data_IF_759894740135
#
_entry.id   IF_759894740135
#
_cell.length_a   1.000
_cell.length_b   1.000
_cell.length_c   1.000
_cell.angle_alpha   90.00
_cell.angle_beta   90.00
_cell.angle_gamma   90.00
#
_symmetry.space_group_name_H-M   'P 1'
#
loop_
_entity.id
_entity.type
_entity.pdbx_description
1 polymer ?
#
# COMPACT_ATOMS: atom_id res chain seq x y z
N UNK A 1 10.30 28.12 26.59
CA UNK A 1 10.15 26.81 26.08
C UNK A 1 8.36 26.93 25.64
N UNK A 2 7.13 27.02 26.12
CA UNK A 2 5.70 27.24 25.58
C UNK A 2 5.71 27.42 24.29
N UNK A 3 6.20 28.04 23.38
CA UNK A 3 6.03 28.76 21.64
C UNK A 3 6.42 27.61 21.28
N UNK A 4 7.65 27.09 21.50
CA UNK A 4 8.41 25.93 20.73
C UNK A 4 7.24 24.45 20.42
N UNK A 5 6.83 24.52 21.60
CA UNK A 5 5.79 23.39 21.50
C UNK A 5 4.34 23.55 20.80
N UNK A 6 3.88 24.97 21.15
CA UNK A 6 3.04 25.69 19.61
C UNK A 6 3.11 25.26 18.35
N UNK A 7 4.79 25.36 18.33
CA UNK A 7 4.51 25.94 16.95
C UNK A 7 4.91 24.08 16.39
N UNK A 8 5.87 23.05 16.96
CA UNK A 8 5.51 21.76 16.91
C UNK A 8 4.36 21.02 16.74
N UNK A 9 3.30 21.15 17.47
CA UNK A 9 1.88 21.16 17.04
C UNK A 9 1.37 21.45 16.15
N UNK A 10 1.48 22.90 15.87
CA UNK A 10 0.81 22.94 14.43
C UNK A 10 1.70 22.98 13.61
N UNK A 11 2.96 22.91 13.06
CA UNK A 11 3.58 22.08 12.43
C UNK A 11 2.87 20.85 11.78
N UNK A 12 2.74 19.59 12.79
CA UNK A 12 2.24 18.55 12.75
C UNK A 12 0.77 18.44 11.74
N UNK A 13 0.02 19.41 12.45
CA UNK A 13 -1.34 19.32 11.96
C UNK A 13 -1.76 20.05 10.73
N UNK A 14 -0.95 21.33 10.49
CA UNK A 14 -0.30 21.22 8.92
C UNK A 14 0.11 20.51 8.05
N UNK A 15 1.01 19.52 8.50
CA UNK A 15 1.70 18.41 7.50
C UNK A 15 0.46 17.52 7.21
N UNK A 16 -0.38 17.43 8.55
CA UNK A 16 -1.32 16.22 8.51
C UNK A 16 -2.50 16.43 7.56
N UNK A 17 -2.72 17.51 7.52
CA UNK A 17 -3.71 18.57 6.71
C UNK A 17 -3.74 18.56 4.88
N UNK A 18 -2.54 18.90 5.12
CA UNK A 18 -1.88 19.36 3.46
C UNK A 18 -1.52 17.77 2.90
N UNK A 19 -1.24 16.56 3.27
CA UNK A 19 -0.83 15.16 3.06
C UNK A 19 -2.01 14.48 3.07
N UNK A 20 -1.59 13.73 4.33
CA UNK A 20 -2.58 12.17 4.72
C UNK A 20 -3.65 12.45 4.54
N UNK A 21 -4.39 13.83 5.54
CA UNK A 21 -5.85 13.85 5.62
C UNK A 21 -6.35 13.57 4.62
N UNK A 22 -5.84 14.84 3.08
CA UNK A 22 -6.61 14.98 2.09
C UNK A 22 -6.64 13.58 0.77
N UNK A 23 -5.11 13.31 1.04
CA UNK A 23 -4.81 12.50 -0.59
C UNK A 23 -4.91 10.89 -0.55
N UNK A 24 -5.35 10.09 0.82
CA UNK A 24 -6.49 8.57 0.42
C UNK A 24 -8.14 9.03 -0.04
N UNK A 25 -8.33 9.86 0.12
CA UNK A 25 -9.69 10.57 -0.52
C UNK A 25 -9.73 11.16 -2.15
N UNK A 26 -9.02 11.85 -2.06
CA UNK A 26 -8.66 11.89 -3.59
C UNK A 26 -8.40 10.88 -4.29
N UNK A 27 -7.02 10.18 -4.01
CA UNK A 27 -6.44 8.50 -4.68
C UNK A 27 -8.04 7.49 -5.11
N UNK A 28 -8.59 7.06 -3.45
CA UNK A 28 -9.57 6.64 -3.87
C UNK A 28 -10.50 7.04 -5.37
N UNK A 29 -10.59 8.45 -5.60
CA UNK A 29 -11.49 9.13 -6.85
C UNK A 29 -10.65 8.77 -7.93
N UNK A 30 -9.57 8.68 -7.92
CA UNK A 30 -8.31 9.00 -9.09
C UNK A 30 -8.35 7.46 -9.72
N UNK A 31 -8.04 6.13 -8.72
CA UNK A 31 -7.79 5.12 -9.00
C UNK A 31 -8.80 3.96 -9.36
N UNK A 32 -10.20 4.39 -8.90
CA UNK A 32 -11.54 3.69 -8.75
C UNK A 32 -12.07 3.85 -10.18
N UNK A 33 -12.90 3.62 -11.23
CA UNK A 33 -13.33 3.32 -12.11
C UNK A 33 -14.93 4.10 -11.20
N UNK A 34 -15.75 4.31 -12.02
CA UNK A 34 -16.82 5.36 -11.13
C UNK A 34 -17.88 3.99 -10.86
N UNK A 35 -17.66 3.24 -11.64
CA UNK A 35 -18.76 1.23 -10.79
C UNK A 35 -18.29 1.15 -9.35
N UNK A 36 -17.18 1.51 -9.46
CA UNK A 36 -16.56 0.74 -7.85
C UNK A 36 -16.30 1.87 -6.55
N UNK A 37 -16.18 2.97 -6.71
CA UNK A 37 -16.06 4.15 -6.47
C UNK A 37 -16.54 3.83 -5.23
N UNK A 38 -18.09 3.49 -4.99
CA UNK A 38 -18.83 3.67 -3.88
C UNK A 38 -18.48 2.50 -2.84
N UNK A 39 -17.91 1.10 -3.58
CA UNK A 39 -17.26 0.30 -2.86
C UNK A 39 -16.18 0.49 -1.97
N UNK A 40 -14.74 1.18 -2.86
CA UNK A 40 -13.76 1.50 -2.52
C UNK A 40 -13.51 2.65 -1.15
N UNK A 41 -14.93 3.73 -1.46
CA UNK A 41 -15.22 4.53 -0.54
C UNK A 41 -15.55 3.92 0.81
N UNK A 42 -16.75 2.96 1.26
CA UNK A 42 -17.10 2.50 2.38
C UNK A 42 -15.87 1.22 2.60
N UNK A 43 -15.09 0.76 1.84
CA UNK A 43 -14.18 0.11 2.34
C UNK A 43 -13.04 0.96 3.16
N UNK A 44 -12.15 1.81 2.44
CA UNK A 44 -11.38 2.83 2.95
C UNK A 44 -11.72 3.77 4.05
N UNK A 45 -13.43 4.17 4.20
CA UNK A 45 -14.08 4.48 5.18
C UNK A 45 -14.00 3.44 6.49
N UNK A 46 -14.40 2.55 6.74
CA UNK A 46 -14.62 1.27 7.15
C UNK A 46 -13.24 1.19 8.09
N UNK A 47 -12.24 1.31 6.65
CA UNK A 47 -10.90 0.59 7.78
C UNK A 47 -10.29 2.39 7.94
N UNK A 48 -10.51 3.51 7.85
CA UNK A 48 -10.55 4.49 8.30
C UNK A 48 -10.89 4.77 9.95
N UNK A 49 -11.97 3.90 10.32
CA UNK A 49 -12.90 4.34 11.58
C UNK A 49 -12.38 3.05 12.51
N UNK A 50 -11.75 1.93 11.70
CA UNK A 50 -11.53 0.62 12.62
C UNK A 50 -10.16 1.15 13.21
N UNK A 51 -9.42 1.75 12.15
CA UNK A 51 -7.56 1.96 12.54
C UNK A 51 -8.17 3.06 13.39
N UNK A 52 -9.04 4.18 13.62
CA UNK A 52 -9.04 5.50 14.09
C UNK A 52 -9.23 4.29 16.31
N UNK A 53 -10.49 3.88 15.73
CA UNK A 53 -11.16 2.92 16.95
C UNK A 53 -9.69 1.88 17.51
N UNK A 54 -9.11 0.88 17.00
CA UNK A 54 -7.49 0.88 17.06
C UNK A 54 -6.83 1.61 18.12
N UNK A 55 -6.34 2.71 17.20
CA UNK A 55 -5.17 3.84 18.01
C UNK A 55 -5.99 3.86 19.17
N UNK A 56 -6.83 4.79 18.95
CA UNK A 56 -7.73 5.06 21.03
C UNK A 56 -7.83 3.94 22.01
N UNK A 57 -7.70 2.65 20.96
CA UNK A 57 -7.90 1.27 22.09
C UNK A 57 -6.40 1.27 23.00
N UNK A 58 -5.52 1.17 21.72
CA UNK A 58 -4.23 0.69 22.24
C UNK A 58 -3.17 1.71 22.68
N UNK A 59 -3.65 3.36 22.40
CA UNK A 59 -2.83 4.40 23.01
C UNK A 59 -2.43 4.44 24.28
N UNK A 60 -3.59 4.43 25.34
CA UNK A 60 -3.80 4.20 26.59
C UNK A 60 -2.90 3.00 27.03
N UNK A 61 -2.44 1.77 26.50
CA UNK A 61 -1.58 0.84 26.94
C UNK A 61 -0.19 0.80 26.35
N UNK A 62 -0.04 1.53 25.19
CA UNK A 62 1.15 2.03 24.61
C UNK A 62 1.52 3.25 25.54
N UNK A 63 1.28 4.09 25.91
CA UNK A 63 1.16 5.27 26.94
C UNK A 63 1.91 4.75 28.78
N UNK A 64 0.88 3.34 28.67
CA UNK A 64 1.61 3.27 30.06
C UNK A 64 2.82 2.04 30.00
N UNK A 65 3.27 1.80 28.80
CA UNK A 65 4.45 0.73 28.80
C UNK A 65 5.74 1.68 28.49
N UNK A 66 5.55 2.93 27.56
CA UNK A 66 6.66 3.27 26.92
C UNK A 66 6.87 4.70 27.46
N UNK A 67 5.93 5.26 27.88
CA UNK A 67 5.75 6.57 28.21
C UNK A 67 5.81 7.59 26.84
N UNK A 68 6.55 8.91 26.75
CA UNK A 68 6.43 9.56 25.60
C UNK A 68 7.58 9.07 24.36
N UNK A 69 7.91 7.51 24.59
CA UNK A 69 8.23 6.89 23.37
C UNK A 69 7.38 5.98 22.49
N UNK A 70 5.84 6.36 22.88
CA UNK A 70 5.28 5.77 22.38
C UNK A 70 4.82 6.54 21.03
N UNK A 71 5.18 7.98 21.44
CA UNK A 71 5.34 8.89 19.55
C UNK A 71 6.28 8.28 18.76
N UNK A 72 7.06 7.56 18.76
CA UNK A 72 8.16 7.02 18.06
C UNK A 72 7.69 5.56 17.35
N UNK A 73 6.96 4.73 18.08
CA UNK A 73 6.21 3.76 17.27
C UNK A 73 5.24 4.28 16.20
N UNK A 74 4.36 5.65 16.45
CA UNK A 74 3.65 6.20 15.57
C UNK A 74 4.39 6.60 14.24
N UNK A 75 5.87 7.40 14.45
CA UNK A 75 6.75 7.88 13.48
C UNK A 75 6.93 7.04 12.84
N UNK A 76 7.45 5.46 13.18
CA UNK A 76 7.61 4.61 12.59
C UNK A 76 6.84 4.42 11.22
N UNK A 77 5.50 3.78 12.18
CA UNK A 77 4.73 3.59 11.36
C UNK A 77 4.02 4.61 10.18
N UNK A 78 4.12 5.84 10.34
CA UNK A 78 3.99 7.05 9.41
C UNK A 78 5.44 6.70 8.72
N UNK A 79 6.48 6.81 8.48
CA UNK A 79 7.86 6.30 7.84
C UNK A 79 7.30 5.50 6.59
N UNK A 80 7.05 3.96 7.26
CA UNK A 80 6.37 2.80 6.58
C UNK A 80 5.14 3.24 5.89
N UNK A 81 4.64 4.01 5.94
CA UNK A 81 3.12 4.06 5.38
C UNK A 81 4.18 5.04 3.76
N UNK A 82 4.81 6.44 4.44
CA UNK A 82 5.42 7.26 3.14
C UNK A 82 6.02 6.15 2.85
N UNK A 83 7.08 5.05 2.55
CA UNK A 83 7.84 4.77 1.90
C UNK A 83 6.89 3.95 1.29
N UNK A 84 6.06 3.08 1.82
CA UNK A 84 5.17 2.14 0.90
C UNK A 84 4.09 3.40 0.29
N UNK A 85 3.54 4.14 0.42
CA UNK A 85 3.18 5.05 -0.80
C UNK A 85 3.99 5.84 -2.09
N UNK A 86 5.50 5.61 -1.65
CA UNK A 86 6.41 6.67 -2.58
C UNK A 86 6.74 5.17 -3.36
N UNK A 87 7.07 4.02 -2.97
CA UNK A 87 7.52 2.88 -3.86
C UNK A 87 6.10 1.82 -4.37
N UNK A 88 4.86 1.84 -3.98
CA UNK A 88 4.04 1.43 -4.77
C UNK A 88 3.10 2.06 -5.37
N UNK A 89 2.99 3.08 -5.17
CA UNK A 89 1.33 4.17 -5.47
C UNK A 89 2.36 5.25 -6.55
N UNK A 90 1.90 4.52 -7.83
CA UNK A 90 2.32 5.48 -8.33
C UNK A 90 1.70 6.96 -8.37
N UNK A 91 2.93 8.44 -9.37
CA UNK A 91 2.02 9.66 -9.29
C UNK A 91 0.73 9.64 -10.44
N UNK A 92 -0.37 9.70 -9.43
CA UNK A 92 -1.56 9.58 -10.27
C UNK A 92 -1.61 11.13 -11.24
N UNK A 93 -1.20 11.99 -10.64
CA UNK A 93 -1.24 13.35 -11.04
C UNK A 93 -1.18 13.85 -13.02
N UNK A 94 -2.32 13.98 -13.28
CA UNK A 94 -2.51 14.85 -14.50
C UNK A 94 -2.84 13.16 -15.53
N UNK A 95 -3.19 11.85 -15.61
CA UNK A 95 -3.33 10.86 -15.81
C UNK A 95 -4.59 10.81 -16.08
N UNK A 96 -4.96 10.10 -17.44
CA UNK A 96 -6.52 9.82 -17.18
C UNK A 96 -6.52 8.32 -17.01
N UNK A 97 -8.16 7.66 -16.15
CA UNK A 97 -8.34 6.96 -15.77
C UNK A 97 -7.84 5.26 -16.70
N UNK A 98 -7.29 5.73 -17.93
CA UNK A 98 -6.58 4.36 -18.46
C UNK A 98 -5.57 4.22 -18.57
N UNK A 99 -4.95 5.21 -18.14
CA UNK A 99 -3.03 5.21 -18.36
C UNK A 99 -2.90 5.19 -16.67
N UNK A 100 -3.69 5.52 -15.57
CA UNK A 100 -3.67 4.87 -14.43
C UNK A 100 -3.70 3.40 -14.24
N UNK A 101 -4.59 3.12 -15.08
CA UNK A 101 -5.21 1.64 -14.89
C UNK A 101 -4.20 0.61 -15.34
N UNK A 102 -3.28 1.10 -16.78
CA UNK A 102 -2.11 0.52 -17.48
C UNK A 102 -0.58 0.92 -16.82
N UNK A 103 -0.62 1.37 -15.78
CA UNK A 103 0.58 2.06 -15.02
C UNK A 103 0.30 0.83 -13.74
N UNK A 104 -0.64 0.44 -13.31
CA UNK A 104 -0.50 -0.17 -12.58
C UNK A 104 -0.84 -1.65 -13.11
N UNK A 105 -1.38 -1.83 -14.31
CA UNK A 105 -0.96 -3.31 -15.15
C UNK A 105 0.73 -3.59 -15.42
N UNK A 106 0.92 -2.92 -15.97
CA UNK A 106 2.60 -3.04 -16.46
C UNK A 106 3.48 -2.94 -15.00
N UNK A 107 2.78 -2.35 -13.79
CA UNK A 107 3.54 -2.58 -12.77
C UNK A 107 3.31 -3.99 -11.90
N UNK A 108 2.56 -4.32 -12.04
CA UNK A 108 2.08 -5.54 -11.88
C UNK A 108 2.52 -7.03 -12.99
N UNK A 109 2.53 -6.78 -13.93
CA UNK A 109 3.15 -7.80 -15.10
C UNK A 109 4.73 -7.74 -14.75
N UNK A 110 5.46 -6.45 -14.45
CA UNK A 110 6.36 -6.26 -14.68
C UNK A 110 7.27 -7.39 -13.12
N UNK A 111 5.97 -7.01 -11.60
CA UNK A 111 6.20 -7.72 -10.58
C UNK A 111 6.02 -8.95 -10.73
N UNK A 112 5.47 -9.62 -11.88
CA UNK A 112 5.20 -10.70 -12.14
C UNK A 112 6.02 -11.43 -12.54
N UNK A 113 6.60 -10.63 -13.39
CA UNK A 113 7.92 -10.99 -13.87
C UNK A 113 9.28 -11.45 -13.25
N UNK A 114 9.49 -10.23 -12.42
CA UNK A 114 10.66 -10.53 -11.67
C UNK A 114 10.15 -11.45 -10.56
N UNK A 115 8.91 -11.35 -10.19
CA UNK A 115 8.83 -12.76 -8.95
C UNK A 115 8.94 -14.04 -9.72
N UNK A 116 8.61 -13.90 -11.49
CA UNK A 116 8.95 -15.53 -11.70
C UNK A 116 10.07 -15.51 -12.44
N UNK A 117 11.18 -14.43 -12.63
CA UNK A 117 12.54 -14.58 -12.66
C UNK A 117 13.02 -15.26 -11.15
N UNK A 118 12.63 -14.38 -10.13
CA UNK A 118 12.86 -14.71 -9.15
C UNK A 118 12.77 -16.21 -8.56
N UNK A 119 11.57 -16.62 -8.78
CA UNK A 119 11.15 -17.73 -8.43
C UNK A 119 12.29 -19.44 -9.84
N UNK A 120 12.49 -18.32 -11.03
CA UNK A 120 12.92 -19.71 -11.82
C UNK A 120 14.56 -19.21 -11.04
N UNK A 121 14.90 -18.55 -11.12
CA UNK A 121 16.44 -18.41 -10.42
C UNK A 121 16.32 -19.37 -9.10
N UNK A 122 15.60 -18.99 -8.35
CA UNK A 122 15.89 -20.11 -6.84
C UNK A 122 15.29 -21.56 -7.43
N UNK A 123 14.21 -21.52 -8.45
CA UNK A 123 14.06 -23.02 -8.78
C UNK A 123 15.10 -23.85 -9.50
N UNK A 124 16.23 -22.94 -10.20
CA UNK A 124 17.52 -23.21 -11.07
C UNK A 124 18.73 -23.80 -9.82
N UNK A 125 18.56 -22.50 -9.00
CA UNK A 125 19.52 -22.75 -7.97
C UNK A 125 18.57 -24.41 -6.53
N UNK A 126 17.40 -24.26 -6.91
CA UNK A 126 17.25 -25.62 -5.87
C UNK A 126 16.93 -26.69 -6.75
N UNK A 127 16.93 -26.68 -7.89
CA UNK A 127 16.79 -28.15 -8.76
C UNK A 127 18.01 -28.67 -9.21
N UNK A 128 19.64 -27.94 -8.83
CA UNK A 128 20.67 -28.79 -8.92
C UNK A 128 20.44 -29.58 -7.64
N UNK A 129 19.71 -29.98 -7.00
CA UNK A 129 19.99 -31.24 -6.03
C UNK A 129 18.87 -32.44 -6.37
N UNK A 130 18.30 -32.66 -7.31
CA UNK A 130 17.43 -33.53 -8.10
C UNK A 130 16.32 -34.23 -7.37
N UNK A 131 15.10 -34.54 -7.76
CA UNK A 131 13.64 -34.98 -7.83
C UNK A 131 13.04 -33.51 -7.13
N UNK A 132 12.27 -33.32 -8.25
CA UNK A 132 10.99 -32.52 -8.11
C UNK A 132 10.16 -31.78 -9.30
N UNK A 133 9.77 -32.49 -10.10
CA UNK A 133 8.43 -32.27 -10.82
C UNK A 133 7.84 -31.21 -10.55
N UNK A 134 8.19 -30.20 -11.21
CA UNK A 134 6.80 -29.27 -10.63
C UNK A 134 6.24 -28.63 -12.76
N UNK A 135 5.44 -29.10 -12.33
CA UNK A 135 4.33 -28.66 -13.42
C UNK A 135 4.07 -26.86 -13.42
N UNK A 136 4.14 -26.44 -14.11
CA UNK A 136 3.93 -24.87 -14.50
C UNK A 136 2.64 -24.51 -14.46
N UNK A 137 1.87 -23.79 -13.67
CA UNK A 137 0.28 -22.90 -13.23
C UNK A 137 0.43 -21.90 -14.58
N UNK A 138 1.19 -21.65 -15.44
CA UNK A 138 1.04 -20.85 -16.40
C UNK A 138 0.39 -21.58 -17.85
N UNK A 139 0.22 -22.83 -17.91
CA UNK A 139 -0.61 -23.71 -19.02
C UNK A 139 -1.41 -22.88 -19.31
N UNK A 140 -2.41 -22.82 -18.05
CA UNK A 140 -3.64 -22.57 -17.94
C UNK A 140 -4.43 -21.86 -18.85
N UNK A 141 -3.31 -20.36 -18.76
CA UNK A 141 -4.22 -19.68 -19.58
C UNK A 141 -3.77 -19.07 -20.88
N UNK A 142 -3.08 -20.31 -21.38
CA UNK A 142 -3.23 -20.06 -22.95
C UNK A 142 -4.08 -21.29 -23.91
N UNK A 143 -4.51 -22.57 -23.12
CA UNK A 143 -5.43 -22.81 -23.85
C UNK A 143 -6.63 -22.69 -24.03
N UNK A 144 -7.17 -21.37 -23.06
CA UNK A 144 -8.48 -21.36 -23.30
C UNK A 144 -8.80 -20.33 -24.28
N UNK A 145 -7.51 -19.64 -25.00
CA UNK A 145 -7.75 -18.76 -26.10
C UNK A 145 -7.45 -19.09 -27.65
N UNK A 146 -7.30 -20.32 -27.60
CA UNK A 146 -7.06 -21.06 -29.04
C UNK A 146 -7.65 -21.97 -29.40
N UNK A 147 -8.98 -22.54 -28.46
CA UNK A 147 -10.41 -23.39 -29.07
C UNK A 147 -11.63 -22.46 -29.23
N UNK A 148 -11.50 -21.24 -29.73
CA UNK A 148 -12.54 -20.95 -30.42
C UNK A 148 -12.12 -20.15 -31.53
#
# INVERSE_FOLDING_TARGET
MRYISVACVVGIIAGFCIGPAGVPFLMTGELFKQSHRPSAYIVGGSLNWISNFAVGFVFPFLQMSAGAFCYLVFCGVCVGVAAYVFFIIPETKNKTFLEISELFALRNACEIENQSLVTSAQLALKKMNGYGALVTVVDVDKKEKTET
#
